data_IF_509330489369
#
_entry.id   IF_509330489369
#
_cell.length_a   1.000
_cell.length_b   1.000
_cell.length_c   1.000
_cell.angle_alpha   90.00
_cell.angle_beta   90.00
_cell.angle_gamma   90.00
#
_symmetry.space_group_name_H-M   'P 1'
#
loop_
_entity.id
_entity.type
_entity.pdbx_description
1 polymer ?
#
# COMPACT_ATOMS: atom_id res chain seq x y z
N UNK A 1 7.03 12.21 2.92
CA UNK A 1 7.67 10.88 2.38
C UNK A 1 9.05 11.44 1.94
N UNK A 2 9.22 12.43 0.99
CA UNK A 2 10.43 13.00 0.20
C UNK A 2 11.50 13.27 1.20
N UNK A 3 10.78 13.84 2.55
CA UNK A 3 11.77 14.97 3.21
C UNK A 3 12.63 13.76 4.07
N UNK A 4 11.37 12.08 4.33
CA UNK A 4 12.30 11.34 5.66
C UNK A 4 13.02 10.46 4.73
N UNK A 5 13.35 10.46 3.20
CA UNK A 5 14.00 9.98 2.04
C UNK A 5 15.09 10.66 2.78
N UNK A 6 15.08 12.19 2.64
CA UNK A 6 16.17 13.02 1.97
C UNK A 6 16.61 13.00 3.88
N UNK A 7 16.46 12.56 4.67
CA UNK A 7 16.84 12.96 6.72
C UNK A 7 17.23 11.21 6.69
N UNK A 8 16.68 10.18 6.33
CA UNK A 8 17.05 9.39 6.45
C UNK A 8 16.14 8.27 7.54
N UNK A 9 15.54 9.40 7.93
CA UNK A 9 14.13 8.83 8.58
C UNK A 9 13.64 7.38 8.45
N UNK A 10 12.89 7.64 7.35
CA UNK A 10 12.30 6.84 6.50
C UNK A 10 12.90 5.34 6.77
N UNK A 11 14.14 5.30 6.07
CA UNK A 11 14.95 3.83 6.22
C UNK A 11 15.34 3.38 7.41
N UNK A 12 15.38 4.32 8.49
CA UNK A 12 16.17 4.02 10.18
C UNK A 12 14.70 3.18 10.34
N UNK A 13 13.46 3.86 10.30
CA UNK A 13 11.92 3.14 10.79
C UNK A 13 11.87 2.20 10.49
N UNK A 14 12.13 1.80 8.92
CA UNK A 14 12.19 0.50 8.42
C UNK A 14 13.44 -0.48 8.73
N UNK A 15 14.57 -0.22 8.99
CA UNK A 15 16.12 -0.78 9.06
C UNK A 15 16.32 -1.37 7.91
N UNK A 16 15.92 -0.56 7.35
CA UNK A 16 16.75 -0.58 6.02
C UNK A 16 18.12 -0.30 5.74
N UNK A 17 19.31 -1.62 5.17
CA UNK A 17 20.72 -1.32 5.54
C UNK A 17 20.76 -0.03 4.40
N UNK A 18 21.87 0.79 4.42
CA UNK A 18 22.54 1.50 3.48
C UNK A 18 22.62 1.10 2.21
N UNK A 19 23.21 -0.32 1.99
CA UNK A 19 23.05 -0.83 0.46
C UNK A 19 21.83 -1.19 -0.12
N UNK A 20 20.48 -1.16 0.64
CA UNK A 20 19.58 -1.33 0.14
C UNK A 20 18.19 -0.26 0.06
N UNK A 21 19.16 0.84 0.35
CA UNK A 21 18.40 2.31 0.47
C UNK A 21 18.63 2.27 -1.45
N UNK A 22 17.18 2.32 -2.12
CA UNK A 22 16.68 3.10 -3.33
C UNK A 22 16.14 4.61 -3.46
N UNK A 23 16.79 5.01 -3.75
CA UNK A 23 16.33 6.68 -4.16
C UNK A 23 15.94 6.62 -5.63
N UNK A 24 14.40 6.48 -6.10
CA UNK A 24 14.17 6.65 -7.59
C UNK A 24 14.69 8.10 -7.83
N UNK A 25 15.21 8.18 -8.74
CA UNK A 25 15.74 9.49 -9.63
C UNK A 25 14.62 10.64 -9.73
N UNK A 26 13.55 10.04 -10.44
CA UNK A 26 12.58 11.25 -10.02
C UNK A 26 12.04 12.19 -8.71
N UNK A 27 12.49 10.84 -8.03
CA UNK A 27 12.10 11.31 -6.41
C UNK A 27 12.94 12.41 -5.79
N UNK A 28 14.06 11.82 -5.93
CA UNK A 28 15.56 12.71 -5.65
C UNK A 28 15.74 14.08 -5.90
N UNK A 29 15.21 14.32 -7.64
CA UNK A 29 15.14 15.90 -7.66
C UNK A 29 13.90 16.78 -7.12
N UNK A 30 12.42 16.47 -6.94
CA UNK A 30 11.77 16.23 -6.22
C UNK A 30 12.14 16.68 -4.88
N UNK A 31 12.64 15.87 -4.12
CA UNK A 31 13.20 16.25 -2.70
C UNK A 31 14.22 16.99 -2.53
N UNK A 32 14.85 17.49 -3.37
CA UNK A 32 15.93 18.16 -3.21
C UNK A 32 15.65 19.77 -3.62
N UNK A 33 13.87 20.14 -3.52
CA UNK A 33 13.41 21.29 -3.78
C UNK A 33 12.33 21.82 -3.08
N UNK A 34 12.54 20.15 -1.70
CA UNK A 34 11.64 20.66 -0.56
C UNK A 34 12.57 21.10 0.71
N UNK A 35 12.13 22.88 0.87
CA UNK A 35 13.20 23.42 1.65
C UNK A 35 12.75 23.27 3.58
N UNK A 36 11.16 23.09 3.71
CA UNK A 36 10.55 23.17 4.60
C UNK A 36 9.90 21.87 5.00
N UNK A 37 9.60 21.38 6.18
CA UNK A 37 9.01 20.55 6.62
C UNK A 37 7.76 20.95 6.52
N UNK A 38 6.88 19.77 5.41
CA UNK A 38 5.54 19.56 4.93
C UNK A 38 4.50 19.60 6.48
N UNK A 39 3.55 20.63 6.63
CA UNK A 39 2.82 20.51 7.89
C UNK A 39 1.53 19.52 7.97
N UNK A 40 1.68 18.46 6.38
CA UNK A 40 0.47 17.66 6.49
C UNK A 40 1.36 16.27 6.72
N UNK A 41 0.62 15.25 6.92
CA UNK A 41 1.17 14.04 7.04
C UNK A 41 1.86 13.36 5.39
N UNK A 42 2.68 12.94 5.85
CA UNK A 42 3.69 12.02 4.84
C UNK A 42 2.80 11.05 4.22
N UNK A 43 2.78 10.67 3.06
CA UNK A 43 2.40 9.65 1.94
C UNK A 43 3.03 8.34 2.32
N UNK A 44 2.16 7.32 3.09
CA UNK A 44 2.18 5.93 3.28
C UNK A 44 2.51 5.40 1.83
N UNK A 45 4.46 4.46 2.24
CA UNK A 45 4.10 3.49 1.22
C UNK A 45 3.84 2.02 1.15
N UNK A 46 4.14 1.14 -0.03
CA UNK A 46 3.54 -0.01 0.03
C UNK A 46 4.51 -0.88 1.67
N UNK A 47 5.63 -0.78 1.80
CA UNK A 47 6.55 -0.67 2.72
C UNK A 47 5.88 -0.23 4.35
N UNK A 48 5.07 0.55 4.51
CA UNK A 48 4.81 1.21 5.21
C UNK A 48 2.95 0.64 6.07
N UNK A 49 2.44 -0.44 4.70
CA UNK A 49 1.52 -0.84 4.95
C UNK A 49 1.56 -2.37 5.00
N UNK A 50 2.73 -2.72 4.92
CA UNK A 50 3.34 -3.94 4.58
C UNK A 50 4.10 -4.17 6.27
N UNK A 51 4.05 -3.37 7.12
CA UNK A 51 4.78 -3.67 8.59
C UNK A 51 4.53 -4.76 9.35
N UNK A 52 5.12 -5.56 9.71
CA UNK A 52 4.57 -7.25 10.22
C UNK A 52 3.96 -7.99 10.13
N UNK A 53 4.09 -7.82 8.68
CA UNK A 53 3.23 -9.31 7.81
C UNK A 53 4.53 -9.87 7.41
N UNK A 54 4.59 -11.38 7.33
CA UNK A 54 5.71 -12.09 7.11
C UNK A 54 5.41 -12.09 5.40
N UNK A 55 6.60 -12.12 4.68
CA UNK A 55 6.62 -12.59 3.39
C UNK A 55 5.90 -13.77 3.03
N UNK A 56 4.52 -14.23 2.26
CA UNK A 56 3.59 -14.99 2.08
C UNK A 56 4.64 -16.12 1.26
N UNK A 57 5.30 -16.14 0.72
CA UNK A 57 6.51 -16.90 -0.44
C UNK A 57 7.44 -17.52 0.40
N UNK A 58 8.38 -16.73 0.83
CA UNK A 58 8.72 -17.31 1.91
C UNK A 58 8.69 -18.00 3.10
N UNK A 59 7.92 -17.02 3.96
CA UNK A 59 6.91 -17.55 5.66
C UNK A 59 6.10 -17.97 5.10
N UNK A 60 5.57 -18.89 4.47
CA UNK A 60 3.65 -19.38 4.61
C UNK A 60 3.32 -20.21 5.71
N UNK A 61 3.70 -20.42 6.81
CA UNK A 61 3.77 -20.69 8.20
C UNK A 61 3.28 -19.84 8.80
N UNK A 62 4.03 -18.56 8.90
CA UNK A 62 4.17 -17.65 9.84
C UNK A 62 2.42 -16.62 8.74
N UNK A 63 2.69 -16.69 7.83
CA UNK A 63 1.67 -15.61 6.63
C UNK A 63 -0.08 -16.49 6.75
N UNK A 64 -0.06 -17.58 7.41
CA UNK A 64 -1.48 -18.68 7.41
C UNK A 64 -1.99 -17.84 8.89
N UNK A 65 -1.29 -17.32 9.56
CA UNK A 65 -1.49 -16.28 11.43
C UNK A 65 -2.62 -15.37 10.78
N UNK A 66 -2.03 -14.80 10.05
CA UNK A 66 -3.32 -13.71 9.23
C UNK A 66 -4.07 -14.04 8.25
N UNK A 67 -5.55 -13.44 8.62
CA UNK A 67 -6.58 -13.68 7.46
C UNK A 67 -6.19 -13.17 6.17
N UNK A 68 -6.51 -14.15 5.67
CA UNK A 68 -6.43 -13.90 3.88
C UNK A 68 -5.06 -13.32 3.49
N UNK A 69 -4.10 -14.06 3.97
CA UNK A 69 -2.37 -13.53 3.80
C UNK A 69 -2.00 -15.10 3.20
N UNK A 70 -2.15 -15.16 2.43
CA UNK A 70 -1.79 -16.29 1.62
C UNK A 70 -1.33 -15.95 0.22
N UNK A 71 0.33 -16.68 -0.14
CA UNK A 71 0.60 -16.51 -1.31
C UNK A 71 -0.17 -16.77 -2.73
N UNK A 72 -0.10 -15.98 -3.21
CA UNK A 72 -0.76 -16.03 -5.08
C UNK A 72 0.13 -16.21 -6.14
N UNK A 73 0.24 -17.55 -6.84
CA UNK A 73 1.27 -17.56 -7.76
C UNK A 73 0.93 -17.11 -9.04
N UNK A 74 1.89 -16.38 -9.66
CA UNK A 74 1.43 -16.28 -11.39
C UNK A 74 1.62 -14.82 -11.93
N UNK A 75 2.33 -14.25 -10.73
CA UNK A 75 2.40 -13.14 -11.58
C UNK A 75 3.10 -12.55 -12.34
N UNK A 76 2.97 -11.78 -13.36
CA UNK A 76 4.44 -11.85 -14.17
C UNK A 76 4.18 -10.39 -14.67
N UNK A 77 5.31 -9.52 -15.00
CA UNK A 77 5.68 -8.30 -15.06
C UNK A 77 6.12 -8.42 -16.27
N UNK A 78 5.45 -7.38 -17.11
CA UNK A 78 5.40 -7.14 -18.59
C UNK A 78 5.31 -5.28 -19.20
N UNK A 79 6.09 -4.95 -20.09
CA UNK A 79 5.95 -3.29 -20.41
C UNK A 79 4.41 -2.65 -19.79
N UNK A 80 4.55 -1.42 -18.63
CA UNK A 80 3.29 -0.82 -18.42
C UNK A 80 2.74 -1.47 -17.17
N UNK A 81 3.28 -2.35 -16.89
CA UNK A 81 2.65 -3.34 -15.68
C UNK A 81 3.95 -4.03 -15.22
N UNK A 82 4.38 -3.23 -14.12
CA UNK A 82 5.31 -3.53 -13.35
C UNK A 82 5.42 -4.18 -11.94
N UNK A 83 4.40 -3.56 -11.14
CA UNK A 83 4.24 -4.14 -9.77
C UNK A 83 4.26 -2.16 -9.34
N UNK A 84 4.10 -2.45 -7.85
CA UNK A 84 3.97 -1.34 -7.13
C UNK A 84 5.71 -1.57 -6.36
N UNK A 85 6.39 -0.64 -6.30
CA UNK A 85 7.35 -0.49 -5.49
C UNK A 85 7.42 -0.36 -3.91
N UNK A 86 8.10 -1.21 -3.09
CA UNK A 86 7.84 -1.23 -1.70
C UNK A 86 8.31 0.10 -0.65
N UNK A 87 9.09 0.91 -1.62
CA UNK A 87 9.39 2.44 -0.80
C UNK A 87 8.64 3.56 -2.03
N UNK A 88 7.65 3.07 -2.56
CA UNK A 88 6.80 4.05 -2.91
C UNK A 88 5.27 4.10 -2.36
N UNK A 89 4.26 4.90 -2.99
CA UNK A 89 2.52 4.59 -2.67
C UNK A 89 2.48 3.40 -3.90
N UNK A 90 1.46 2.64 -3.31
CA UNK A 90 0.86 1.44 -3.93
C UNK A 90 0.04 2.13 -5.54
N UNK A 91 0.14 1.90 -6.31
CA UNK A 91 -0.37 2.25 -7.13
C UNK A 91 -2.02 1.38 -7.10
N UNK A 92 -3.06 2.35 -7.73
CA UNK A 92 -4.48 1.68 -7.77
C UNK A 92 -4.85 0.47 -7.82
N UNK A 93 -5.43 0.17 -6.63
CA UNK A 93 -6.09 -1.37 -6.74
C UNK A 93 -7.20 -1.37 -7.88
N UNK A 94 -7.13 -2.39 -8.93
CA UNK A 94 -8.20 -2.58 -9.84
C UNK A 94 -8.97 -3.91 -9.54
N UNK A 95 -10.55 -3.88 -9.40
CA UNK A 95 -11.60 -4.22 -9.56
C UNK A 95 -11.99 -5.05 -10.77
N UNK A 96 -11.07 -4.64 -11.66
CA UNK A 96 -11.96 -5.18 -13.08
C UNK A 96 -12.01 -6.54 -13.39
N UNK A 97 -13.11 -6.97 -13.94
CA UNK A 97 -13.60 -9.07 -14.22
C UNK A 97 -12.23 -9.25 -14.72
N UNK A 98 -11.83 -8.77 -15.87
CA UNK A 98 -10.90 -9.40 -16.95
C UNK A 98 -10.02 -9.27 -16.24
N UNK A 99 -8.80 -8.32 -15.49
CA UNK A 99 -8.15 -8.40 -14.83
C UNK A 99 -7.43 -8.27 -13.82
N UNK A 100 -8.01 -8.74 -13.13
CA UNK A 100 -6.92 -9.14 -11.46
C UNK A 100 -5.63 -8.85 -11.63
N UNK A 101 -5.21 -9.50 -12.56
CA UNK A 101 -3.66 -10.22 -13.12
C UNK A 101 -3.32 -8.81 -13.36
N UNK A 102 -3.89 -7.74 -13.59
CA UNK A 102 -3.05 -6.51 -14.04
C UNK A 102 -1.94 -6.16 -12.72
N UNK A 103 -0.68 -5.28 -13.37
CA UNK A 103 0.62 -5.06 -12.69
C UNK A 103 0.23 -4.07 -11.51
N UNK A 104 -0.96 -3.57 -11.32
CA UNK A 104 -1.26 -2.88 -10.08
C UNK A 104 -1.35 -3.01 -9.10
N UNK A 105 -1.83 -4.60 -8.91
CA UNK A 105 -2.23 -5.53 -7.81
C UNK A 105 -0.46 -6.37 -7.67
N UNK A 106 0.31 -6.29 -8.37
CA UNK A 106 1.40 -6.55 -7.80
C UNK A 106 2.90 -5.82 -7.03
N UNK A 107 3.07 -6.32 -5.93
CA UNK A 107 4.19 -5.92 -5.27
C UNK A 107 5.61 -6.04 -6.47
N UNK A 108 6.32 -4.86 -6.62
CA UNK A 108 7.66 -5.30 -7.00
C UNK A 108 8.65 -5.26 -5.62
N UNK A 109 9.86 -6.35 -5.67
CA UNK A 109 11.04 -6.41 -4.69
C UNK A 109 11.98 -5.48 -5.26
N UNK A 110 13.11 -5.25 -4.62
CA UNK A 110 14.05 -4.50 -4.62
C UNK A 110 14.99 -5.19 -5.90
N UNK A 111 15.13 -6.52 -5.68
CA UNK A 111 16.04 -7.75 -6.46
C UNK A 111 15.05 -7.52 -8.20
N UNK A 112 13.63 -6.88 -8.22
CA UNK A 112 13.09 -7.01 -9.63
C UNK A 112 12.07 -8.03 -9.64
N UNK A 113 12.08 -8.86 -8.34
CA UNK A 113 11.07 -9.84 -8.16
C UNK A 113 9.63 -9.11 -8.20
N UNK A 114 8.91 -9.56 -8.68
CA UNK A 114 7.68 -9.39 -8.54
C UNK A 114 6.28 -10.52 -8.10
N UNK A 115 5.03 -10.36 -7.05
CA UNK A 115 4.39 -11.39 -7.33
C UNK A 115 2.56 -10.42 -6.88
N UNK A 116 1.87 -10.79 -7.02
CA UNK A 116 1.28 -10.60 -6.81
C UNK A 116 0.76 -10.48 -5.10
N UNK A 117 -0.18 -9.02 -4.49
CA UNK A 117 -0.72 -8.74 -3.55
C UNK A 117 -1.03 -10.13 -2.72
N UNK A 118 -1.09 -10.33 -1.71
CA UNK A 118 -1.96 -11.08 -1.05
C UNK A 118 -3.52 -10.14 -0.32
N UNK A 119 -4.49 -11.02 -0.05
CA UNK A 119 -5.71 -10.10 -0.29
C UNK A 119 -5.66 -8.80 1.22
N UNK A 120 -4.45 -9.68 2.36
CA UNK A 120 -4.10 -8.86 3.25
C UNK A 120 -3.12 -7.84 2.96
N UNK A 121 -2.41 -7.83 2.63
CA UNK A 121 -1.64 -6.93 2.10
C UNK A 121 -2.31 -5.87 1.03
N UNK A 122 -3.63 -6.14 0.17
CA UNK A 122 -4.54 -5.29 -0.83
C UNK A 122 -5.10 -4.88 0.59
N UNK A 123 -6.06 -5.39 1.50
CA UNK A 123 -6.52 -4.61 2.40
C UNK A 123 -5.97 -3.33 3.27
N UNK A 124 -4.71 -3.86 4.03
CA UNK A 124 -3.89 -3.19 4.47
C UNK A 124 -3.59 -1.71 3.62
N UNK A 125 -3.42 -1.62 2.25
CA UNK A 125 -2.88 -0.93 1.47
C UNK A 125 -4.35 0.41 1.45
N UNK A 126 -5.56 -0.58 1.43
CA UNK A 126 -7.09 0.15 1.43
C UNK A 126 -7.33 0.67 3.10
N UNK A 127 -6.57 0.51 4.29
CA UNK A 127 -6.52 0.35 5.07
C UNK A 127 -7.40 0.02 5.91
N UNK A 128 -7.99 -0.76 5.87
CA UNK A 128 -8.65 -1.99 6.38
C UNK A 128 -7.76 -2.50 7.69
N UNK A 129 -8.43 -2.76 8.91
CA UNK A 129 -7.93 -3.42 10.04
C UNK A 129 -7.56 -4.80 9.37
N UNK A 130 -6.59 -5.34 10.39
CA UNK A 130 -6.35 -6.85 10.91
C UNK A 130 -7.60 -7.89 10.81
N UNK A 131 -8.29 -7.65 11.83
CA UNK A 131 -9.18 -8.53 12.16
C UNK A 131 -10.67 -8.19 10.91
N UNK A 132 -10.29 -7.48 9.79
CA UNK A 132 -11.77 -7.40 9.07
C UNK A 132 -11.51 -8.61 7.91
N UNK A 133 -12.60 -9.99 7.90
CA UNK A 133 -12.21 -11.05 6.89
C UNK A 133 -12.61 -10.84 5.85
N UNK A 134 -12.31 -11.01 4.84
CA UNK A 134 -12.71 -11.00 3.53
C UNK A 134 -12.99 -11.92 3.34
N UNK A 135 -14.39 -12.30 2.14
CA UNK A 135 -14.38 -13.97 1.84
C UNK A 135 -14.97 -13.83 0.23
N UNK A 136 -14.49 -15.77 -0.32
CA UNK A 136 -14.67 -15.97 -1.36
C UNK A 136 -13.06 -16.11 -2.17
N UNK A 137 -12.78 -16.46 -3.03
CA UNK A 137 -11.33 -16.74 -3.65
C UNK A 137 -10.89 -15.29 -4.20
N UNK A 138 -9.79 -15.63 -4.49
CA UNK A 138 -8.97 -14.60 -4.20
C UNK A 138 -9.13 -13.06 -5.27
N UNK A 139 -9.53 -13.48 -6.16
CA UNK A 139 -10.10 -12.23 -7.15
C UNK A 139 -11.27 -12.17 -6.97
N UNK A 140 -11.74 -12.64 -5.87
CA UNK A 140 -13.62 -12.05 -6.02
C UNK A 140 -13.20 -11.11 -4.64
N UNK A 141 -12.57 -11.43 -4.10
CA UNK A 141 -11.72 -10.94 -2.52
C UNK A 141 -10.87 -9.06 -3.17
N UNK A 142 -10.44 -9.46 -4.00
CA UNK A 142 -9.72 -8.61 -4.60
C UNK A 142 -10.66 -7.26 -5.34
N UNK A 143 -11.29 -8.10 -6.24
CA UNK A 143 -12.53 -6.97 -6.74
C UNK A 143 -12.99 -6.13 -5.48
N UNK A 144 -13.25 -6.96 -4.51
CA UNK A 144 -14.36 -6.33 -2.88
C UNK A 144 -13.15 -5.07 -2.59
N UNK A 145 -12.10 -5.64 -2.56
CA UNK A 145 -10.85 -4.10 -1.93
C UNK A 145 -11.05 -3.32 -3.20
N UNK A 146 -10.78 -3.30 -4.63
CA UNK A 146 -10.81 -2.60 -5.81
C UNK A 146 -11.68 -1.58 -5.71
N UNK A 147 -12.87 -1.73 -5.26
CA UNK A 147 -14.21 -1.49 -5.15
C UNK A 147 -14.20 -0.39 -3.92
N UNK A 148 -13.42 -0.63 -3.21
CA UNK A 148 -13.79 -0.21 -1.55
C UNK A 148 -12.96 0.92 -1.53
N UNK A 149 -13.69 2.33 -0.84
CA UNK A 149 -13.39 3.17 -0.27
C UNK A 149 -12.14 3.19 0.97
N UNK A 150 -11.02 3.78 0.66
CA UNK A 150 -9.98 3.33 1.83
C UNK A 150 -10.69 3.79 3.17
N UNK A 151 -10.44 3.06 4.16
CA UNK A 151 -11.24 3.11 5.17
C UNK A 151 -11.04 4.67 6.45
N UNK A 152 -9.54 4.92 6.14
CA UNK A 152 -8.86 5.93 7.03
C UNK A 152 -9.85 6.60 5.93
N UNK A 153 -9.87 7.49 4.55
CA UNK A 153 -10.91 8.09 3.62
C UNK A 153 -11.83 8.22 4.06
N UNK A 154 -12.39 7.02 4.41
CA UNK A 154 -14.00 7.33 4.26
C UNK A 154 -13.91 7.72 5.98
N UNK A 155 -13.48 7.80 6.93
CA UNK A 155 -13.12 8.21 8.43
C UNK A 155 -13.06 9.74 8.03
N UNK A 156 -12.28 10.29 7.07
CA UNK A 156 -11.92 11.96 7.36
C UNK A 156 -13.34 12.39 6.24
N UNK A 157 -13.73 12.10 5.19
CA UNK A 157 -15.01 12.80 4.58
C UNK A 157 -16.09 12.53 6.10
N UNK A 158 -16.51 11.37 6.03
CA UNK A 158 -17.78 11.20 7.59
C UNK A 158 -17.03 12.04 8.21
N UNK A 159 -16.23 12.39 9.18
CA UNK A 159 -15.72 13.39 10.11
C UNK A 159 -16.18 14.98 9.66
N UNK A 160 -15.79 15.61 8.34
CA UNK A 160 -16.51 17.08 7.69
C UNK A 160 -17.53 16.77 7.24
N UNK A 161 -18.05 15.75 6.51
CA UNK A 161 -20.05 16.17 6.89
C UNK A 161 -20.32 15.97 8.01
N UNK A 162 -19.97 15.10 8.88
CA UNK A 162 -20.43 15.59 10.29
C UNK A 162 -20.62 16.86 11.14
N UNK A 163 -19.31 17.30 10.89
CA UNK A 163 -18.94 18.84 11.32
C UNK A 163 -19.72 20.08 10.46
N UNK A 164 -19.92 19.98 9.28
CA UNK A 164 -20.72 20.67 8.33
C UNK A 164 -22.29 20.92 8.56
N UNK A 165 -22.77 19.37 8.61
CA UNK A 165 -24.35 19.47 9.63
C UNK A 165 -24.37 19.90 10.98
N UNK A 166 -23.67 19.47 11.93
CA UNK A 166 -23.93 20.32 12.52
C UNK A 166 -24.06 21.84 13.17
N UNK A 167 -22.84 21.86 12.43
CA UNK A 167 -22.90 23.73 11.79
C UNK A 167 -24.14 24.73 11.84
N UNK A 168 -24.99 23.96 10.74
CA UNK A 168 -26.05 24.23 10.21
C UNK A 168 -27.25 23.63 11.04
N UNK A 169 -27.28 22.84 12.12
CA UNK A 169 -28.32 22.37 12.23
C UNK A 169 -28.66 23.28 14.05
N UNK A 170 -26.98 23.96 14.68
CA UNK A 170 -27.19 24.88 15.67
C UNK A 170 -27.41 26.39 15.51
N UNK A 171 -28.04 26.35 14.13
CA UNK A 171 -28.36 27.99 13.64
C UNK A 171 -29.83 27.50 13.74
#
# INVERSE_FOLDING_TARGET
>A
MLEQFRTGEYWDRHKVAAKHRCFTEHLSDRGRRITDRPSRQPWRTVRDALVGLPDPECDPINSRRFHNHRFQPGARSYLGHTGSPLDEPAKTLKACVHGVPGGENMLRLANGHTRYFTVRESARLQTFPDNYVLHGVWSEAMRQIGNAVPVTMAEVIAKSVRQHLRAHIDR
#
